data_IF_204818396636
#
_entry.id   IF_204818396636
#
_cell.length_a   1.000
_cell.length_b   1.000
_cell.length_c   1.000
_cell.angle_alpha   90.00
_cell.angle_beta   90.00
_cell.angle_gamma   90.00
#
_symmetry.space_group_name_H-M   'P 1'
#
loop_
_entity.id
_entity.type
_entity.pdbx_description
1 polymer ?
#
# COMPACT_ATOMS: atom_id res chain seq x y z
N UNK A 1 1.12 -5.90 15.45
CA UNK A 1 -0.46 -6.42 14.48
C UNK A 1 -1.26 -5.11 13.52
N UNK A 2 -1.15 -4.68 12.39
CA UNK A 2 -2.09 -3.72 11.47
C UNK A 2 -3.04 -4.66 10.64
N UNK A 3 -4.09 -4.17 11.06
CA UNK A 3 -4.95 -3.67 10.23
C UNK A 3 -5.28 -2.99 9.23
N UNK A 4 -5.54 -2.90 7.53
CA UNK A 4 -5.69 -1.77 6.82
C UNK A 4 -6.93 -1.97 5.90
N UNK A 5 -8.51 -1.60 6.49
CA UNK A 5 -9.13 -1.78 5.67
C UNK A 5 -9.66 -0.74 4.34
N UNK A 6 -9.28 -0.82 3.27
CA UNK A 6 -10.25 0.52 2.41
C UNK A 6 -10.40 -0.07 1.24
N UNK A 7 -11.04 1.02 0.07
CA UNK A 7 -11.55 0.82 -1.03
C UNK A 7 -10.00 1.13 -2.17
N UNK A 8 -10.48 0.17 -3.39
CA UNK A 8 -9.43 0.40 -4.32
C UNK A 8 -9.90 1.25 -4.65
N UNK A 9 -8.39 2.29 -5.12
CA UNK A 9 -8.89 3.92 -5.75
C UNK A 9 -9.53 3.87 -7.26
N UNK A 10 -9.39 2.81 -8.03
CA UNK A 10 -9.51 2.53 -9.19
C UNK A 10 -11.06 2.17 -9.02
N UNK A 11 -11.78 1.30 -8.85
CA UNK A 11 -13.02 0.52 -8.79
C UNK A 11 -14.01 0.49 -7.37
N UNK A 12 -13.14 1.14 -6.44
CA UNK A 12 -13.99 0.67 -5.22
C UNK A 12 -14.65 -0.28 -4.24
N UNK A 13 -13.55 -1.17 -4.96
CA UNK A 13 -13.91 -2.83 -4.10
C UNK A 13 -13.08 -3.11 -3.16
N UNK A 14 -13.69 -3.71 -1.93
CA UNK A 14 -12.88 -3.77 -0.32
C UNK A 14 -11.23 -4.31 -0.63
N UNK A 15 -10.53 -3.68 0.04
CA UNK A 15 -8.87 -4.26 -0.09
C UNK A 15 -9.02 -4.37 1.66
N UNK A 16 -8.32 -5.37 2.03
CA UNK A 16 -8.12 -5.82 3.42
C UNK A 16 -6.72 -6.46 3.10
N UNK A 17 -5.51 -5.74 4.24
CA UNK A 17 -4.38 -6.02 4.74
C UNK A 17 -3.70 -6.21 5.80
N UNK A 18 -3.42 -7.53 6.51
CA UNK A 18 -2.99 -7.99 7.42
C UNK A 18 -1.34 -7.40 7.45
N UNK A 19 -0.45 -6.85 8.69
CA UNK A 19 1.00 -7.13 8.55
C UNK A 19 0.56 -6.88 9.66
N UNK A 20 2.45 -7.67 10.33
CA UNK A 20 3.00 -7.69 11.52
C UNK A 20 4.91 -7.57 11.40
N UNK A 21 5.17 -7.22 12.05
CA UNK A 21 6.94 -6.88 12.42
C UNK A 21 7.63 -6.60 10.72
N UNK A 22 6.45 -5.99 9.80
CA UNK A 22 7.02 -5.76 8.60
C UNK A 22 6.79 -6.55 7.15
N UNK A 23 6.75 -7.56 8.04
CA UNK A 23 5.86 -8.67 7.04
C UNK A 23 4.35 -8.51 6.52
N UNK A 24 3.43 -8.98 5.40
CA UNK A 24 2.48 -8.89 4.95
C UNK A 24 2.00 -10.01 5.39
N UNK A 25 1.42 -10.69 6.49
CA UNK A 25 0.11 -11.94 6.74
C UNK A 25 -0.83 -11.68 5.21
N UNK A 26 -1.90 -11.28 5.20
CA UNK A 26 -2.56 -11.54 4.41
C UNK A 26 -2.23 -9.69 3.65
N UNK A 27 -3.41 -10.48 1.98
CA UNK A 27 -3.76 -9.18 1.05
C UNK A 27 -4.83 -9.85 0.54
N UNK A 28 -5.60 -9.27 0.71
CA UNK A 28 -7.28 -9.41 -0.05
C UNK A 28 -7.48 -8.20 -1.15
N UNK A 29 -7.74 -8.11 -2.17
CA UNK A 29 -7.35 -8.99 -3.31
C UNK A 29 -5.69 -9.42 -3.12
N UNK A 30 -5.29 -10.89 -3.38
CA UNK A 30 -3.88 -11.14 -3.87
C UNK A 30 -2.62 -9.98 -4.58
N UNK A 31 -3.68 -9.77 -5.48
CA UNK A 31 -2.82 -8.75 -6.76
C UNK A 31 -3.20 -7.02 -6.31
N UNK A 32 -3.23 -7.22 -4.77
CA UNK A 32 -3.20 -5.37 -4.31
C UNK A 32 -1.99 -4.53 -4.88
N UNK A 33 -2.23 -3.63 -5.38
CA UNK A 33 -0.67 -3.12 -5.77
C UNK A 33 -0.59 -1.47 -5.01
N UNK A 34 0.18 -0.89 -4.26
CA UNK A 34 0.40 0.28 -3.42
C UNK A 34 0.57 1.17 -4.72
N UNK A 35 0.20 2.14 -4.95
CA UNK A 35 1.02 4.04 -5.14
C UNK A 35 1.45 4.64 -4.58
N UNK A 36 1.88 5.02 -5.31
CA UNK A 36 2.71 6.07 -4.21
C UNK A 36 3.22 7.31 -5.61
N UNK A 37 2.69 8.30 -5.63
CA UNK A 37 2.87 9.73 -6.20
C UNK A 37 4.06 10.69 -5.84
N UNK A 38 5.20 10.53 -5.50
CA UNK A 38 6.40 11.21 -4.98
C UNK A 38 6.97 12.99 -6.21
N UNK A 39 6.74 13.79 -5.34
CA UNK A 39 6.71 14.87 -6.65
C UNK A 39 8.29 15.01 -6.44
N UNK A 40 8.69 15.27 -8.03
CA UNK A 40 9.43 15.28 -8.63
C UNK A 40 11.07 15.59 -7.76
N UNK A 41 10.20 16.71 -7.12
CA UNK A 41 11.53 17.63 -6.04
C UNK A 41 11.73 17.17 -4.68
N UNK A 42 10.99 16.21 -4.34
CA UNK A 42 11.59 15.24 -3.02
C UNK A 42 11.42 13.62 -3.20
N UNK A 43 12.19 13.51 -4.79
CA UNK A 43 12.11 12.01 -4.67
C UNK A 43 14.01 11.68 -4.09
N UNK A 44 14.72 12.46 -3.54
CA UNK A 44 15.58 12.35 -2.53
C UNK A 44 15.83 12.16 -1.15
N UNK A 45 14.27 12.39 -0.75
CA UNK A 45 13.88 12.48 0.52
C UNK A 45 13.51 11.13 1.24
N UNK A 46 12.83 10.51 -0.13
CA UNK A 46 11.80 9.19 -0.07
C UNK A 46 12.71 7.84 -0.75
N UNK A 47 14.06 7.55 -1.03
CA UNK A 47 14.50 7.08 -1.75
C UNK A 47 14.09 5.48 -1.86
N UNK A 48 13.38 5.17 -0.67
CA UNK A 48 12.04 3.27 -0.85
C UNK A 48 11.52 3.79 -1.71
N UNK A 49 10.77 4.75 -2.49
CA UNK A 49 9.47 4.85 -3.02
C UNK A 49 10.32 5.26 -4.46
N UNK A 50 11.62 5.92 -4.72
CA UNK A 50 12.54 6.06 -5.76
C UNK A 50 12.53 4.53 -6.89
#
# INVERSE_FOLDING_TARGET
MVQIDTPCLDCGEPIHVEMRDGELLRCNPASVIGYVAVPLAKWGQDVAYA
#
